data_IF_737418527311
#
_entry.id   IF_737418527311
#
_cell.length_a   1.000
_cell.length_b   1.000
_cell.length_c   1.000
_cell.angle_alpha   90.00
_cell.angle_beta   90.00
_cell.angle_gamma   90.00
#
_symmetry.space_group_name_H-M   'P 1'
#
loop_
_entity.id
_entity.type
_entity.pdbx_description
1 polymer ?
#
# COMPACT_ATOMS: atom_id res chain seq x y z
N UNK A 1 -30.36 -33.32 2.51
CA UNK A 1 -31.34 -31.59 2.28
C UNK A 1 -30.08 -31.00 1.11
N UNK A 2 -30.39 -31.16 -0.11
CA UNK A 2 -28.85 -30.68 -1.34
C UNK A 2 -28.85 -29.15 -1.19
N UNK A 3 -27.80 -28.80 -0.88
CA UNK A 3 -27.14 -27.24 -0.81
C UNK A 3 -27.56 -27.05 -2.46
N UNK A 4 -28.27 -26.13 -2.83
CA UNK A 4 -28.04 -25.32 -3.91
C UNK A 4 -26.71 -24.86 -4.09
N UNK A 5 -25.64 -25.15 -5.03
CA UNK A 5 -24.43 -24.73 -4.79
C UNK A 5 -24.85 -23.56 -6.32
N UNK A 6 -24.75 -21.94 -6.18
CA UNK A 6 -24.83 -21.04 -6.88
C UNK A 6 -24.05 -21.37 -8.03
N UNK A 7 -24.70 -22.13 -9.44
CA UNK A 7 -24.25 -22.05 -10.43
C UNK A 7 -24.59 -21.54 -11.57
N UNK A 8 -25.18 -20.50 -11.61
CA UNK A 8 -25.22 -19.87 -13.12
C UNK A 8 -24.12 -18.34 -13.59
N UNK A 9 -22.90 -18.75 -14.16
CA UNK A 9 -22.15 -17.49 -14.65
C UNK A 9 -22.53 -17.47 -16.26
N UNK A 10 -23.82 -16.91 -16.55
CA UNK A 10 -24.33 -16.51 -17.54
C UNK A 10 -24.74 -14.93 -17.28
N UNK A 11 -23.85 -13.72 -17.51
CA UNK A 11 -23.86 -12.72 -17.39
C UNK A 11 -23.57 -11.67 -16.20
N UNK A 12 -22.41 -12.27 -15.61
CA UNK A 12 -21.69 -10.74 -14.60
C UNK A 12 -21.38 -9.62 -15.61
N UNK A 13 -22.38 -8.90 -14.91
CA UNK A 13 -22.44 -7.33 -15.86
C UNK A 13 -20.65 -6.73 -16.00
N UNK A 14 -20.73 -6.21 -17.08
CA UNK A 14 -19.16 -5.52 -16.67
C UNK A 14 -19.25 -4.29 -15.76
N UNK A 15 -20.40 -3.70 -15.50
CA UNK A 15 -20.22 -2.70 -14.16
C UNK A 15 -20.17 -3.31 -12.88
N UNK A 16 -20.98 -4.57 -12.84
CA UNK A 16 -20.59 -5.57 -11.26
C UNK A 16 -19.37 -5.63 -11.66
N UNK A 17 -18.65 -6.25 -12.48
CA UNK A 17 -16.77 -6.38 -12.16
C UNK A 17 -16.15 -5.09 -11.85
N UNK A 18 -16.87 -3.87 -12.80
CA UNK A 18 -16.39 -2.66 -12.36
C UNK A 18 -16.45 -2.22 -10.86
N UNK A 19 -17.85 -2.11 -10.46
CA UNK A 19 -17.81 -1.60 -9.42
C UNK A 19 -16.76 -2.77 -8.04
N UNK A 20 -17.03 -4.37 -8.16
CA UNK A 20 -15.49 -5.34 -7.02
C UNK A 20 -14.70 -4.59 -7.93
N UNK A 21 -13.83 -4.07 -8.94
CA UNK A 21 -12.43 -3.96 -9.14
C UNK A 21 -12.78 -3.07 -8.36
N UNK A 22 -13.43 -1.68 -8.29
CA UNK A 22 -13.30 -0.16 -7.53
C UNK A 22 -13.05 -0.41 -5.84
N UNK A 23 -14.10 -1.14 -5.21
CA UNK A 23 -13.65 -1.59 -4.33
C UNK A 23 -12.32 -2.33 -3.69
N UNK A 24 -11.92 -3.13 -4.22
CA UNK A 24 -10.52 -4.00 -4.06
C UNK A 24 -9.56 -2.91 -4.48
N UNK A 25 -9.51 -2.09 -5.67
CA UNK A 25 -8.68 -0.80 -5.65
C UNK A 25 -8.69 0.03 -4.62
N UNK A 26 -9.41 0.57 -4.13
CA UNK A 26 -9.89 1.37 -3.02
C UNK A 26 -8.93 0.50 -1.75
N UNK A 27 -9.30 -0.20 -1.31
CA UNK A 27 -8.90 -1.38 -0.11
C UNK A 27 -7.27 -1.46 -0.14
N UNK A 28 -6.50 -1.70 -1.83
CA UNK A 28 -5.41 -2.38 -1.89
C UNK A 28 -4.77 -0.97 -1.54
N UNK A 29 -4.83 0.29 -1.99
CA UNK A 29 -3.71 0.74 -2.02
C UNK A 29 -3.55 1.48 -0.08
N UNK A 30 -4.06 0.95 1.03
CA UNK A 30 -3.89 0.78 2.01
C UNK A 30 -2.60 -0.08 2.65
N UNK A 31 -2.80 -1.63 2.17
CA UNK A 31 -2.27 -3.01 2.26
C UNK A 31 -0.86 -2.61 1.45
N UNK A 32 -0.61 -2.23 0.04
CA UNK A 32 0.09 -1.79 -0.12
C UNK A 32 0.96 -0.77 0.44
N UNK A 33 0.23 0.40 1.04
CA UNK A 33 1.66 1.32 1.89
C UNK A 33 2.36 0.59 2.55
N UNK A 34 1.41 -0.34 3.46
CA UNK A 34 2.00 -0.79 4.83
C UNK A 34 2.95 -1.86 4.12
N UNK A 35 2.58 -2.95 3.16
CA UNK A 35 3.83 -3.83 2.71
C UNK A 35 4.66 -3.08 1.98
N UNK A 36 4.81 -2.31 1.74
CA UNK A 36 5.60 -1.35 0.89
C UNK A 36 7.11 -0.49 1.55
N UNK A 37 6.43 -0.29 2.86
CA UNK A 37 7.55 0.34 4.01
C UNK A 37 7.60 -0.84 4.74
N UNK A 38 7.28 -2.10 4.69
CA UNK A 38 7.99 -3.19 5.11
C UNK A 38 9.42 -4.00 4.19
N UNK A 39 8.83 -3.58 2.56
CA UNK A 39 9.68 -3.95 1.66
C UNK A 39 10.91 -3.32 2.09
N UNK A 40 10.84 -1.99 1.98
CA UNK A 40 11.98 -0.95 1.92
C UNK A 40 12.64 -0.96 3.09
N UNK A 41 12.63 -1.74 4.12
CA UNK A 41 12.87 -2.03 5.62
C UNK A 41 14.02 -3.37 5.29
N UNK A 42 13.32 -4.19 4.77
CA UNK A 42 14.11 -5.71 4.16
C UNK A 42 15.15 -5.16 3.48
N UNK A 43 15.37 -4.17 2.01
CA UNK A 43 15.93 -4.06 1.29
C UNK A 43 17.14 -2.95 2.05
N UNK A 44 16.40 -2.40 2.52
CA UNK A 44 17.84 -1.45 4.19
C UNK A 44 18.71 -2.56 4.51
N UNK A 45 17.58 -3.54 5.17
CA UNK A 45 18.64 -4.57 5.84
C UNK A 45 19.61 -5.13 4.82
N UNK A 46 18.81 -5.56 3.71
CA UNK A 46 19.98 -6.28 2.71
C UNK A 46 21.20 -5.59 1.99
N UNK A 47 20.74 -4.13 1.48
CA UNK A 47 21.71 -3.49 1.32
C UNK A 47 22.93 -3.59 2.82
N UNK A 48 22.73 -3.34 4.34
CA UNK A 48 23.32 -3.04 4.65
C UNK A 48 24.46 -4.31 5.14
N UNK A 49 23.72 -5.61 5.34
CA UNK A 49 24.44 -6.61 5.28
C UNK A 49 25.10 -6.90 4.12
N UNK A 50 25.29 -6.71 3.00
CA UNK A 50 26.00 -6.64 1.63
C UNK A 50 27.27 -5.47 1.69
N UNK A 51 26.67 -4.44 2.52
CA UNK A 51 27.98 -3.47 3.04
C UNK A 51 28.84 -3.92 4.10
N UNK A 52 28.89 -4.76 4.96
CA UNK A 52 29.74 -5.35 5.41
C UNK A 52 29.20 -4.32 6.77
N UNK A 53 28.16 -3.71 7.39
CA UNK A 53 28.38 -3.17 8.54
C UNK A 53 27.31 -4.13 9.43
N UNK A 54 27.72 -4.54 10.43
CA UNK A 54 27.09 -5.76 11.56
C UNK A 54 26.09 -4.44 12.40
N UNK A 55 24.85 -4.11 11.38
CA UNK A 55 23.91 -2.92 12.13
C UNK A 55 22.93 -3.97 12.42
N UNK A 56 22.55 -3.87 13.74
CA UNK A 56 21.47 -4.51 14.29
C UNK A 56 20.19 -4.54 13.52
N UNK A 57 19.42 -5.47 13.08
CA UNK A 57 18.78 -6.23 11.98
C UNK A 57 17.50 -5.11 12.43
N UNK A 58 17.00 -3.99 11.55
CA UNK A 58 15.93 -2.92 11.86
C UNK A 58 14.85 -4.16 11.76
N UNK A 59 14.19 -3.71 12.68
CA UNK A 59 12.71 -4.67 12.87
C UNK A 59 11.68 -3.79 11.98
N UNK A 60 10.72 -5.15 11.09
CA UNK A 60 9.65 -4.59 10.89
C UNK A 60 8.56 -3.68 11.12
N UNK A 61 7.88 -2.67 10.89
CA UNK A 61 7.31 -1.57 11.47
C UNK A 61 5.90 -2.25 11.53
N UNK A 62 5.55 -2.94 13.20
CA UNK A 62 4.20 -3.04 13.46
C UNK A 62 3.44 -1.84 12.83
N UNK A 63 2.11 -2.31 12.54
CA UNK A 63 1.15 -1.27 11.91
C UNK A 63 0.83 -0.09 12.80
N UNK A 64 1.52 1.02 12.92
CA UNK A 64 1.22 2.02 14.10
C UNK A 64 1.16 3.47 13.54
N UNK A 65 0.40 4.00 13.72
CA UNK A 65 0.57 5.42 13.27
C UNK A 65 1.11 6.36 12.48
N UNK A 66 2.57 6.32 12.89
CA UNK A 66 3.70 7.03 11.93
C UNK A 66 3.92 6.15 10.74
N UNK A 67 3.41 4.90 10.70
CA UNK A 67 3.38 4.26 9.13
C UNK A 67 2.51 5.10 7.98
N UNK A 68 1.30 5.89 8.06
CA UNK A 68 0.57 6.64 7.98
C UNK A 68 0.95 7.73 7.52
N UNK A 69 1.84 8.56 8.21
CA UNK A 69 2.49 9.75 8.57
C UNK A 69 3.82 10.03 7.63
N UNK A 70 4.10 8.78 7.31
CA UNK A 70 5.31 8.83 6.70
C UNK A 70 5.17 9.56 5.45
N UNK A 71 6.01 10.04 5.21
CA UNK A 71 6.10 11.08 3.66
C UNK A 71 6.23 9.96 2.38
N UNK A 72 4.91 9.57 1.69
CA UNK A 72 4.83 9.37 0.86
C UNK A 72 4.39 9.96 -0.96
N UNK A 73 3.84 9.30 -2.06
CA UNK A 73 3.71 10.29 -2.97
C UNK A 73 2.28 11.08 -2.92
N UNK A 74 1.35 11.09 -1.94
CA UNK A 74 0.77 11.75 -1.47
C UNK A 74 0.85 13.64 -0.77
N UNK A 75 1.80 13.02 -0.03
CA UNK A 75 2.91 14.17 0.46
C UNK A 75 3.65 15.05 -0.90
N UNK A 76 3.72 14.27 -2.14
CA UNK A 76 4.32 15.33 -3.03
C UNK A 76 3.46 16.36 -3.69
N UNK A 77 2.52 15.19 -3.66
CA UNK A 77 1.42 16.46 -4.52
C UNK A 77 0.96 17.39 -3.66
N UNK A 78 1.09 17.43 -2.40
CA UNK A 78 0.56 18.45 -1.26
C UNK A 78 1.59 19.31 -1.33
N UNK A 79 3.11 18.68 -1.25
CA UNK A 79 4.33 19.89 -0.99
C UNK A 79 4.03 20.63 -2.56
N UNK A 80 4.02 20.09 -3.80
CA UNK A 80 3.74 21.03 -4.65
C UNK A 80 2.86 21.89 -5.28
N UNK A 81 1.95 21.31 -4.48
CA UNK A 81 0.60 22.28 -4.60
C UNK A 81 0.79 23.48 -3.70
N UNK A 82 1.12 22.94 -2.39
CA UNK A 82 1.23 24.32 -1.17
C UNK A 82 3.13 24.79 -1.52
N UNK A 83 3.79 24.36 -2.28
CA UNK A 83 4.98 25.00 -2.51
C UNK A 83 4.85 26.11 -3.34
N UNK A 84 3.40 26.61 -3.99
CA UNK A 84 3.33 27.36 -5.17
C UNK A 84 2.99 28.71 -3.96
N UNK A 85 2.07 28.40 -2.73
CA UNK A 85 1.61 29.44 -2.14
C UNK A 85 2.50 29.89 -1.06
N UNK A 86 3.35 29.54 -0.93
CA UNK A 86 4.56 29.59 0.41
C UNK A 86 5.79 31.20 0.23
N UNK A 87 5.82 31.33 -1.23
CA UNK A 87 5.96 32.59 -1.21
C UNK A 87 5.58 34.05 -1.07
N UNK A 88 5.23 34.44 0.02
CA UNK A 88 4.56 35.53 0.48
C UNK A 88 4.58 35.92 1.80
#
# INVERSE_FOLDING_TARGET
MKSKSLKNQKGQGLIEYLIIVAIVAVGSIAVIKVVGANIDVQFANVAQALGGTDSKKKQAHAVTESLYKKRDFSNFFEDSVNSSGKNK
#
